data_IF_098325752898
#
_entry.id   IF_098325752898
#
_cell.length_a   1.000
_cell.length_b   1.000
_cell.length_c   1.000
_cell.angle_alpha   90.00
_cell.angle_beta   90.00
_cell.angle_gamma   90.00
#
_symmetry.space_group_name_H-M   'P 1'
#
loop_
_entity.id
_entity.type
_entity.pdbx_description
1 polymer ?
#
# COMPACT_ATOMS: atom_id res chain seq x y z
N UNK A 1 -33.35 7.41 -16.10
CA UNK A 1 -33.55 6.83 -14.84
C UNK A 1 -32.07 6.82 -14.59
N UNK A 2 -31.76 7.75 -13.50
CA UNK A 2 -30.20 8.07 -12.58
C UNK A 2 -30.80 7.27 -11.41
N UNK A 3 -29.68 5.98 -11.56
CA UNK A 3 -29.46 4.99 -10.80
C UNK A 3 -28.30 5.24 -9.98
N UNK A 4 -28.53 5.84 -8.77
CA UNK A 4 -27.20 6.30 -7.92
C UNK A 4 -27.18 5.08 -7.13
N UNK A 5 -26.41 4.52 -7.49
CA UNK A 5 -26.22 3.36 -6.51
C UNK A 5 -25.37 3.64 -5.15
N UNK A 6 -25.48 3.50 -4.02
CA UNK A 6 -24.61 3.42 -2.79
C UNK A 6 -23.64 2.53 -2.63
N UNK A 7 -22.92 2.34 -3.58
CA UNK A 7 -21.62 1.55 -3.35
C UNK A 7 -20.94 1.73 -2.09
N UNK A 8 -21.10 0.52 -0.92
CA UNK A 8 -19.89 0.79 0.09
C UNK A 8 -18.71 0.45 -0.72
N UNK A 9 -17.78 1.28 -1.03
CA UNK A 9 -16.39 1.26 -0.56
C UNK A 9 -15.82 0.45 -0.16
N UNK A 10 -14.74 -0.56 -0.37
CA UNK A 10 -14.07 -1.55 0.19
C UNK A 10 -13.28 -0.64 1.45
N UNK A 11 -13.81 -0.56 2.70
CA UNK A 11 -13.30 -0.03 3.69
C UNK A 11 -11.83 -0.98 4.19
N UNK A 12 -10.59 -0.24 4.31
CA UNK A 12 -9.10 -1.07 4.19
C UNK A 12 -9.53 -0.55 6.13
N UNK A 13 -9.59 -1.00 7.15
CA UNK A 13 -9.30 -0.67 8.31
C UNK A 13 -7.58 -0.31 8.67
N UNK A 14 -6.33 -0.29 8.13
CA UNK A 14 -5.39 -0.02 8.33
C UNK A 14 -4.55 1.18 8.92
N UNK A 15 -4.97 1.74 9.62
CA UNK A 15 -4.98 2.70 10.65
C UNK A 15 -3.39 2.77 11.24
N UNK A 16 -2.72 1.53 11.49
CA UNK A 16 -1.63 1.42 12.38
C UNK A 16 -1.53 1.89 13.66
N UNK A 17 -2.72 2.30 14.81
CA UNK A 17 -2.81 2.84 15.61
C UNK A 17 -2.93 1.34 16.87
N UNK A 18 -3.28 0.62 15.93
CA UNK A 18 -2.80 -0.56 17.04
C UNK A 18 -2.04 -1.89 16.56
N UNK A 19 -1.64 -3.20 16.44
CA UNK A 19 -1.82 -4.47 16.22
C UNK A 19 -2.69 -4.53 15.18
N UNK A 20 -1.67 -4.62 13.69
CA UNK A 20 -2.49 -5.13 12.74
C UNK A 20 -1.89 -6.70 12.27
N UNK A 21 -3.24 -7.59 12.38
CA UNK A 21 -2.84 -8.73 11.92
C UNK A 21 -2.50 -9.07 10.77
N UNK A 22 -1.55 -10.30 10.81
CA UNK A 22 -1.34 -11.06 9.55
C UNK A 22 0.03 -9.99 9.01
N UNK A 23 0.45 -8.97 9.69
CA UNK A 23 1.72 -7.92 8.85
C UNK A 23 2.91 -8.70 9.01
N UNK A 24 3.97 -9.23 7.92
CA UNK A 24 5.22 -9.62 8.03
C UNK A 24 5.84 -8.72 7.36
N UNK A 25 7.26 -9.03 7.02
CA UNK A 25 8.09 -8.43 6.55
C UNK A 25 8.67 -9.30 5.22
N UNK A 26 8.51 -8.94 4.27
CA UNK A 26 8.52 -9.99 3.36
C UNK A 26 10.06 -10.02 2.28
N UNK A 27 10.65 -11.35 1.97
CA UNK A 27 11.69 -11.05 1.22
C UNK A 27 12.53 -10.21 1.38
N UNK A 28 13.47 -10.98 3.01
CA UNK A 28 14.72 -10.15 3.55
C UNK A 28 13.84 -8.20 4.09
N UNK A 29 13.16 -8.01 4.22
CA UNK A 29 12.24 -6.83 4.40
C UNK A 29 11.86 -6.75 5.79
N UNK A 30 12.13 -6.04 6.52
CA UNK A 30 11.13 -5.56 8.27
C UNK A 30 9.93 -5.44 7.70
N UNK A 31 8.94 -5.55 8.58
CA UNK A 31 7.32 -4.64 8.39
C UNK A 31 7.26 -4.09 9.77
N UNK A 32 6.91 -3.38 10.76
CA UNK A 32 6.59 -3.39 11.98
C UNK A 32 6.03 -1.57 11.95
N UNK A 33 5.16 -1.51 13.26
CA UNK A 33 4.22 -0.41 13.23
C UNK A 33 5.59 0.27 14.51
N UNK A 34 5.89 1.47 14.22
CA UNK A 34 6.38 2.39 14.71
C UNK A 34 5.69 4.12 15.07
N UNK A 35 6.20 4.95 15.85
CA UNK A 35 6.15 6.18 15.55
C UNK A 35 5.89 7.07 14.71
N UNK A 36 5.38 7.58 14.61
CA UNK A 36 5.23 8.67 13.04
C UNK A 36 6.11 9.45 13.28
N UNK A 37 7.07 9.41 12.14
CA UNK A 37 7.95 10.38 11.98
C UNK A 37 7.92 11.83 11.90
N UNK A 38 6.61 11.95 11.43
CA UNK A 38 6.44 13.36 11.25
C UNK A 38 4.90 14.22 11.27
N UNK A 39 4.21 14.61 11.96
CA UNK A 39 3.01 14.88 12.21
C UNK A 39 2.42 15.82 11.06
N UNK A 40 3.11 16.31 10.41
CA UNK A 40 2.92 17.58 9.32
C UNK A 40 2.37 16.23 7.89
N UNK A 41 0.97 16.78 7.94
CA UNK A 41 0.43 15.78 6.71
C UNK A 41 -0.04 14.32 7.15
N UNK A 42 0.33 13.84 8.36
CA UNK A 42 -0.31 12.85 8.49
C UNK A 42 -0.92 13.12 10.26
N UNK A 43 -1.48 13.22 10.96
CA UNK A 43 -1.83 13.06 12.13
C UNK A 43 -1.77 12.25 13.20
N UNK A 44 -1.86 10.48 12.70
CA UNK A 44 -1.47 9.45 13.19
C UNK A 44 -0.70 9.60 14.16
N UNK A 45 -0.20 9.37 15.41
CA UNK A 45 0.77 8.81 16.43
C UNK A 45 1.85 7.45 16.00
N UNK A 46 0.90 6.88 15.05
CA UNK A 46 1.80 5.63 14.66
C UNK A 46 1.74 5.24 13.44
N UNK A 47 2.42 4.37 12.54
CA UNK A 47 2.48 4.31 11.12
C UNK A 47 3.13 2.82 11.07
N UNK A 48 3.16 2.26 9.56
CA UNK A 48 3.71 1.18 9.28
C UNK A 48 5.31 1.31 8.97
N UNK A 49 6.02 1.07 8.96
CA UNK A 49 7.28 1.14 8.06
C UNK A 49 8.35 0.08 7.80
N UNK A 50 8.52 -0.16 6.67
CA UNK A 50 8.98 -1.09 5.82
C UNK A 50 10.54 -0.50 6.21
N UNK A 51 11.58 -1.37 6.42
CA UNK A 51 13.01 -1.47 5.70
C UNK A 51 13.38 -2.77 5.38
N UNK A 52 13.97 -2.25 4.11
CA UNK A 52 14.51 -3.30 3.59
C UNK A 52 16.41 -3.66 3.86
N UNK A 53 16.37 -5.07 3.84
CA UNK A 53 18.28 -4.85 4.40
C UNK A 53 18.59 -4.62 2.77
N UNK A 54 18.41 -5.00 1.41
CA UNK A 54 19.18 -4.69 0.44
C UNK A 54 18.63 -3.53 -0.20
N UNK A 55 18.50 -2.66 -0.37
CA UNK A 55 17.54 -1.15 -1.24
C UNK A 55 17.47 -1.57 -2.46
N UNK A 56 18.40 -2.56 -3.28
CA UNK A 56 18.68 -2.96 -4.38
C UNK A 56 17.35 -4.12 -4.65
N UNK A 57 16.97 -5.12 -3.77
CA UNK A 57 16.22 -5.94 -4.07
C UNK A 57 14.32 -5.29 -4.28
N UNK A 58 14.33 -5.73 -5.45
CA UNK A 58 13.05 -5.42 -6.01
C UNK A 58 11.58 -5.64 -5.40
N UNK A 59 11.53 -7.30 -5.30
CA UNK A 59 11.18 -8.45 -4.08
C UNK A 59 10.41 -7.71 -2.21
N UNK A 60 11.72 -7.34 -2.25
CA UNK A 60 11.67 -7.04 -0.49
C UNK A 60 10.51 -5.92 -0.10
N UNK A 61 9.94 -6.39 0.80
CA UNK A 61 8.87 -5.30 1.24
C UNK A 61 7.53 -5.50 2.74
N UNK A 62 6.74 -5.25 2.95
CA UNK A 62 5.60 -5.56 3.35
C UNK A 62 4.45 -6.54 3.53
N UNK A 63 4.26 -7.29 3.90
CA UNK A 63 2.85 -7.85 3.45
C UNK A 63 1.85 -7.85 4.75
N UNK A 64 0.13 -7.66 4.33
CA UNK A 64 -0.71 -8.11 5.24
C UNK A 64 -1.12 -9.24 4.86
N UNK A 65 -1.63 -10.29 5.70
CA UNK A 65 -1.93 -11.20 5.15
C UNK A 65 -3.50 -11.36 5.89
N UNK A 66 -4.56 -12.27 5.33
CA UNK A 66 -5.71 -12.63 5.74
C UNK A 66 -6.64 -11.44 5.80
N UNK A 67 -6.53 -10.04 5.16
CA UNK A 67 -7.06 -9.14 5.20
C UNK A 67 -8.61 -9.30 4.21
N UNK A 68 -9.42 -9.10 4.93
CA UNK A 68 -10.82 -9.70 4.34
C UNK A 68 -11.27 -9.77 2.92
N UNK A 69 -11.64 -9.87 2.01
CA UNK A 69 -11.65 -9.80 1.15
C UNK A 69 -11.09 -8.34 0.17
N UNK A 70 -10.25 -8.67 -0.24
CA UNK A 70 -9.30 -7.04 -0.95
C UNK A 70 -10.66 -7.20 -2.61
N UNK A 71 -11.32 -6.31 -2.53
CA UNK A 71 -12.35 -6.73 -3.77
C UNK A 71 -11.78 -5.23 -4.97
N UNK A 72 -11.33 -5.31 -6.10
CA UNK A 72 -10.76 -4.34 -7.29
C UNK A 72 -11.80 -3.92 -8.11
N UNK A 73 -13.05 -4.87 -7.98
CA UNK A 73 -13.23 -5.44 -9.80
C UNK A 73 -14.65 -4.30 -10.20
N UNK A 74 -14.99 -3.27 -9.54
CA UNK A 74 -15.59 -2.25 -9.66
C UNK A 74 -15.02 -0.70 -9.97
N UNK A 75 -15.65 -0.24 -10.75
CA UNK A 75 -15.47 1.82 -10.76
C UNK A 75 -15.29 2.44 -8.72
N UNK A 76 -16.57 1.61 -7.85
CA UNK A 76 -16.67 2.09 -6.50
C UNK A 76 -15.35 1.54 -5.78
N UNK A 77 -14.33 0.74 -6.19
CA UNK A 77 -13.25 0.22 -5.57
C UNK A 77 -11.74 -0.34 -6.24
N UNK A 78 -11.78 0.05 -7.56
CA UNK A 78 -10.45 0.12 -8.26
C UNK A 78 -9.57 0.42 -7.83
N UNK A 79 -9.46 1.66 -7.32
CA UNK A 79 -8.47 2.79 -6.49
C UNK A 79 -8.33 2.30 -4.99
N UNK A 80 -7.08 2.17 -4.58
CA UNK A 80 -6.71 2.00 -3.57
C UNK A 80 -5.69 3.01 -3.02
N UNK A 81 -5.72 4.24 -2.27
CA UNK A 81 -5.22 5.49 -1.39
C UNK A 81 -4.24 4.80 0.00
N UNK A 82 -2.82 5.46 -0.42
CA UNK A 82 -1.99 5.25 1.13
C UNK A 82 -0.97 6.40 1.21
N UNK A 83 -1.02 6.47 2.35
CA UNK A 83 -0.25 7.88 3.06
C UNK A 83 1.02 7.03 2.71
N UNK A 84 2.25 7.87 2.23
CA UNK A 84 3.50 7.17 2.11
C UNK A 84 4.09 8.51 2.95
N UNK A 85 5.65 8.32 3.37
CA UNK A 85 6.29 8.78 4.34
C UNK A 85 7.72 8.04 3.12
N UNK A 86 8.47 8.69 2.74
CA UNK A 86 9.99 8.56 2.11
C UNK A 86 11.27 9.11 2.10
N UNK A 87 12.68 8.22 2.92
CA UNK A 87 13.53 9.66 2.31
C UNK A 87 14.24 9.28 0.82
N UNK A 88 13.86 8.50 -0.02
CA UNK A 88 14.17 8.07 -1.18
C UNK A 88 13.96 9.09 -2.22
N UNK A 89 14.86 9.08 -3.42
CA UNK A 89 14.82 10.50 -4.28
C UNK A 89 13.46 10.34 -4.91
N UNK A 90 12.21 11.70 -5.18
CA UNK A 90 11.95 11.76 -6.14
C UNK A 90 11.23 10.63 -7.25
N UNK A 91 10.33 10.31 -7.71
CA UNK A 91 10.28 9.01 -8.69
C UNK A 91 10.74 7.58 -8.49
N UNK A 92 10.88 7.82 -6.83
CA UNK A 92 10.70 6.12 -6.71
C UNK A 92 9.75 5.04 -6.43
N UNK A 93 9.51 4.36 -7.11
CA UNK A 93 8.06 3.81 -7.62
C UNK A 93 7.77 2.74 -6.42
N UNK A 94 6.43 2.77 -5.63
CA UNK A 94 6.10 2.12 -4.65
C UNK A 94 5.02 1.17 -5.51
N UNK A 95 5.38 -0.50 -5.47
CA UNK A 95 4.71 -1.17 -6.11
C UNK A 95 3.08 -2.34 -5.05
N UNK A 96 2.26 -1.93 -5.53
CA UNK A 96 0.82 -2.83 -4.28
C UNK A 96 1.21 -4.27 -5.31
N UNK A 97 0.69 -5.05 -4.61
CA UNK A 97 1.00 -6.27 -5.06
C UNK A 97 -0.70 -7.20 -4.49
N UNK A 98 -1.32 -7.78 -4.71
CA UNK A 98 -2.50 -8.66 -4.07
C UNK A 98 -1.93 -9.62 -4.73
N UNK A 99 -2.08 -10.64 -3.96
CA UNK A 99 -1.73 -12.18 -3.53
C UNK A 99 -3.06 -13.21 -3.17
N UNK A 100 -3.20 -14.31 -3.28
CA UNK A 100 -3.74 -15.51 -2.76
C UNK A 100 -5.32 -14.84 -2.63
N UNK A 101 -6.24 -16.13 -3.42
CA UNK A 101 -5.77 -17.00 -4.52
C UNK A 101 -5.68 -15.97 -5.99
N UNK A 102 -5.80 -14.74 -5.94
CA UNK A 102 -6.01 -13.99 -7.25
C UNK A 102 -4.48 -12.74 -6.99
N UNK A 103 -4.22 -12.69 -8.32
CA UNK A 103 -2.94 -12.11 -8.43
C UNK A 103 -3.34 -10.72 -9.19
N UNK A 104 -2.38 -9.19 -8.89
CA UNK A 104 -3.29 -8.17 -9.40
C UNK A 104 -1.69 -6.93 -8.99
N UNK A 105 -1.31 -6.13 -9.92
CA UNK A 105 -0.65 -5.32 -9.23
C UNK A 105 -0.36 -3.97 -9.77
N UNK A 106 -0.04 -3.09 -9.13
CA UNK A 106 0.03 -1.44 -9.86
C UNK A 106 1.25 -0.26 -8.66
N UNK A 107 1.60 0.32 -9.16
CA UNK A 107 2.84 0.93 -9.65
C UNK A 107 2.01 2.71 -8.98
N UNK A 108 2.58 3.17 -8.41
CA UNK A 108 2.56 4.62 -8.11
C UNK A 108 4.07 5.50 -7.84
N UNK A 109 4.22 6.30 -8.20
CA UNK A 109 5.54 7.16 -8.65
C UNK A 109 5.24 8.29 -6.93
N UNK A 110 6.72 8.20 -5.97
CA UNK A 110 6.12 9.24 -5.28
C UNK A 110 6.97 10.36 -5.62
N UNK A 111 6.14 11.63 -5.36
CA UNK A 111 6.43 13.25 -6.10
C UNK A 111 6.90 14.14 -4.94
N UNK A 112 7.35 13.35 -3.75
CA UNK A 112 7.99 14.22 -2.73
C UNK A 112 8.83 13.43 -1.76
N UNK A 113 9.73 14.30 -1.33
CA UNK A 113 10.66 13.16 -0.63
C UNK A 113 10.78 13.86 0.73
N UNK A 114 11.20 13.24 2.07
CA UNK A 114 11.04 13.52 3.66
C UNK A 114 9.84 14.36 4.07
N UNK A 115 8.25 13.92 3.24
CA UNK A 115 7.46 14.34 3.43
C UNK A 115 6.20 13.41 3.32
N UNK A 116 5.24 13.46 4.15
CA UNK A 116 4.14 12.99 3.77
C UNK A 116 3.41 12.79 2.28
N UNK A 117 3.24 12.10 1.56
CA UNK A 117 1.95 12.22 0.40
C UNK A 117 0.82 11.46 0.42
N UNK A 118 0.30 11.66 -0.58
CA UNK A 118 -1.08 10.28 -0.63
C UNK A 118 -0.41 9.87 -1.91
N UNK A 119 -0.08 8.64 -2.11
CA UNK A 119 -0.34 7.65 -3.58
C UNK A 119 -1.72 7.31 -3.77
N UNK A 120 -2.33 6.99 -4.75
CA UNK A 120 -3.18 6.20 -5.71
C UNK A 120 -2.65 5.32 -6.35
N UNK A 121 -3.24 3.75 -6.31
CA UNK A 121 -3.56 3.18 -6.74
C UNK A 121 -4.41 2.59 -7.55
N UNK A 122 -4.65 2.52 -8.51
CA UNK A 122 -5.73 2.20 -9.97
C UNK A 122 -5.49 1.04 -10.35
N UNK A 123 -6.25 0.19 -9.79
CA UNK A 123 -5.49 -1.38 -10.58
C UNK A 123 -6.82 -1.75 -11.94
N UNK A 124 -7.58 -0.30 -11.78
CA UNK A 124 -8.56 -0.69 -13.54
C UNK A 124 -10.11 -1.80 -13.11
N UNK A 125 -10.47 -1.96 -14.36
CA UNK A 125 -12.03 -2.05 -13.99
C UNK A 125 -11.74 -3.32 -15.02
N UNK A 126 -12.18 -4.88 -15.22
CA UNK A 126 -12.15 -5.51 -13.94
C UNK A 126 -10.93 -5.77 -13.22
N UNK A 127 -10.69 -5.63 -12.26
CA UNK A 127 -9.40 -5.81 -11.47
C UNK A 127 -10.00 -7.13 -11.05
N UNK A 128 -9.13 -7.89 -9.87
CA UNK A 128 -9.22 -8.97 -9.02
C UNK A 128 -10.16 -8.67 -8.03
N UNK A 129 -10.57 -9.55 -7.33
CA UNK A 129 -11.66 -9.79 -6.37
C UNK A 129 -11.46 -11.20 -6.04
N UNK A 130 -11.41 -10.93 -4.28
CA UNK A 130 -11.30 -12.15 -3.37
C UNK A 130 -9.70 -12.26 -2.74
N UNK A 131 -8.70 -11.29 -3.63
CA UNK A 131 -7.25 -11.54 -2.80
C UNK A 131 -7.62 -11.59 -1.27
N UNK A 132 -6.62 -12.44 -0.66
CA UNK A 132 -6.30 -11.97 1.20
C UNK A 132 -4.90 -11.42 1.11
N UNK A 133 -4.20 -11.23 0.71
CA UNK A 133 -2.89 -10.68 0.67
C UNK A 133 -2.44 -8.86 0.42
N UNK A 134 -2.14 -8.28 0.66
CA UNK A 134 -1.62 -7.24 0.75
C UNK A 134 -0.39 -6.84 0.49
N UNK A 135 0.99 -6.72 -0.62
CA UNK A 135 2.10 -7.01 -0.16
C UNK A 135 2.48 -5.62 -1.31
N UNK A 136 3.40 -4.56 -0.02
CA UNK A 136 3.88 -3.50 -0.70
C UNK A 136 5.32 -3.26 -0.76
N UNK A 137 5.67 -3.26 -2.19
CA UNK A 137 6.87 -3.51 -2.29
C UNK A 137 7.55 -2.33 -2.92
N UNK A 138 8.37 -0.82 -2.21
CA UNK A 138 9.29 -0.18 -2.36
C UNK A 138 10.36 -0.55 -3.10
N UNK A 139 10.44 0.27 -4.83
CA UNK A 139 10.98 -0.60 -5.60
C UNK A 139 12.69 0.49 -5.37
N UNK A 140 13.52 -0.41 -6.33
CA UNK A 140 14.84 0.28 -6.42
C UNK A 140 14.22 1.67 -7.11
N UNK A 141 15.37 2.41 -6.52
CA UNK A 141 15.38 3.76 -7.48
C UNK A 141 15.85 3.62 -8.32
N UNK A 142 15.81 3.92 -9.55
CA UNK A 142 16.29 3.92 -10.96
C UNK A 142 16.63 5.41 -11.54
N UNK A 143 17.25 5.95 -11.73
CA UNK A 143 17.72 7.23 -12.42
C UNK A 143 17.16 6.70 -14.10
N UNK A 144 16.13 7.20 -14.50
CA UNK A 144 15.85 6.87 -15.87
C UNK A 144 16.78 6.86 -16.88
#
# INVERSE_FOLDING_TARGET
MLASTFGWAQSLPLDFESTTSGMQGYDGASFAIVSNPSSLGNSSANVAKIIKVNVADMWAGGKITSVSSLNFSSASTSVLSMKVYTTEPVGTIVKIKLESPYSGEVDAVTTVTSAWETLIFDFGIPACSGSADLVIMPQPFTNG
#
